data_IF_656595760201
#
_entry.id   IF_656595760201
#
_cell.length_a   1.000
_cell.length_b   1.000
_cell.length_c   1.000
_cell.angle_alpha   90.00
_cell.angle_beta   90.00
_cell.angle_gamma   90.00
#
_symmetry.space_group_name_H-M   'P 1'
#
loop_
_entity.id
_entity.type
_entity.pdbx_description
1 polymer ?
#
# COMPACT_ATOMS: atom_id res chain seq x y z
N UNK A 1 -108.50 -12.68 27.38
CA UNK A 1 -109.14 -12.46 26.47
C UNK A 1 -109.08 -10.88 26.12
N UNK A 2 -109.63 -10.33 24.76
CA UNK A 2 -110.63 -11.01 23.92
C UNK A 2 -112.06 -10.11 24.40
N UNK A 3 -112.31 -9.18 23.47
CA UNK A 3 -112.84 -8.94 21.82
C UNK A 3 -112.65 -7.22 21.74
N UNK A 4 -113.07 -6.82 19.97
CA UNK A 4 -112.91 -5.81 19.72
C UNK A 4 -114.11 -5.02 19.49
N UNK A 5 -113.98 -4.03 18.92
CA UNK A 5 -114.86 -3.04 18.29
C UNK A 5 -115.80 -1.79 18.97
N UNK A 6 -116.02 -0.61 18.90
CA UNK A 6 -115.94 0.61 18.03
C UNK A 6 -117.10 1.00 17.25
N UNK A 7 -117.41 2.18 17.60
CA UNK A 7 -117.98 3.22 17.14
C UNK A 7 -118.00 4.35 18.06
N UNK A 8 -117.81 5.71 17.47
CA UNK A 8 -118.48 6.70 16.85
C UNK A 8 -119.71 7.30 17.63
N UNK A 9 -119.79 8.58 17.67
CA UNK A 9 -119.13 9.86 17.19
C UNK A 9 -119.66 10.96 17.84
N UNK A 10 -119.44 12.27 18.46
CA UNK A 10 -119.04 13.51 17.34
C UNK A 10 -118.30 14.93 17.82
N UNK A 11 -117.97 16.09 17.70
CA UNK A 11 -117.09 16.82 17.67
C UNK A 11 -117.54 18.22 17.01
N UNK A 12 -117.72 19.50 18.53
CA UNK A 12 -116.96 20.08 17.49
C UNK A 12 -115.43 20.99 19.14
N UNK A 13 -115.44 21.99 18.65
CA UNK A 13 -113.51 22.24 17.52
C UNK A 13 -113.10 23.61 17.53
N UNK A 14 -112.37 24.31 18.44
CA UNK A 14 -111.34 25.45 18.19
C UNK A 14 -110.36 25.21 19.47
N UNK A 15 -109.22 25.44 18.72
CA UNK A 15 -108.57 25.90 17.77
C UNK A 15 -107.89 27.49 17.56
N UNK A 16 -106.35 27.74 17.42
CA UNK A 16 -105.66 28.96 16.95
C UNK A 16 -104.53 27.83 16.46
N UNK A 17 -103.96 28.92 15.71
CA UNK A 17 -103.46 27.98 14.69
C UNK A 17 -102.21 28.95 13.68
N UNK A 18 -101.61 28.19 12.97
CA UNK A 18 -100.52 28.43 11.50
C UNK A 18 -99.33 29.29 11.81
N UNK A 19 -98.15 29.49 10.94
CA UNK A 19 -97.77 28.99 9.67
C UNK A 19 -95.94 29.20 9.89
N UNK A 20 -95.04 28.70 8.45
CA UNK A 20 -94.97 27.71 7.39
C UNK A 20 -93.51 28.32 7.20
N UNK A 21 -93.03 27.05 6.12
CA UNK A 21 -91.55 27.21 5.45
C UNK A 21 -90.93 26.64 5.93
N UNK A 22 -89.77 25.47 4.83
CA UNK A 22 -89.67 24.94 3.70
C UNK A 22 -88.29 25.16 3.35
N UNK A 23 -87.31 24.87 2.98
CA UNK A 23 -87.06 24.08 1.60
C UNK A 23 -86.04 23.06 1.78
N UNK A 24 -86.22 22.03 1.38
CA UNK A 24 -85.15 20.89 1.35
C UNK A 24 -83.65 20.42 0.71
N UNK A 25 -82.80 19.81 1.33
CA UNK A 25 -81.97 19.38 0.55
C UNK A 25 -81.65 18.41 1.19
N UNK A 26 -81.16 16.95 0.38
CA UNK A 26 -80.63 15.43 1.01
C UNK A 26 -79.15 15.34 0.85
N UNK A 27 -78.27 14.82 1.45
CA UNK A 27 -76.56 14.20 0.86
C UNK A 27 -75.98 13.65 2.02
N UNK A 28 -76.40 12.20 1.73
CA UNK A 28 -75.19 11.69 3.15
C UNK A 28 -73.85 11.09 2.43
N UNK A 29 -72.97 11.43 3.57
CA UNK A 29 -71.30 11.11 3.12
C UNK A 29 -70.86 11.13 4.39
N UNK A 30 -70.33 9.96 4.74
CA UNK A 30 -69.41 9.35 5.92
C UNK A 30 -68.57 10.26 7.32
N UNK A 31 -68.64 9.95 8.37
CA UNK A 31 -67.81 9.94 9.15
C UNK A 31 -66.50 9.49 8.64
N UNK A 32 -65.13 10.63 9.23
CA UNK A 32 -63.73 10.23 9.06
C UNK A 32 -63.34 9.33 9.80
N UNK A 33 -63.25 7.93 9.39
CA UNK A 33 -62.79 6.60 10.10
C UNK A 33 -61.48 7.20 10.82
N UNK A 34 -61.13 7.09 12.09
CA UNK A 34 -59.92 7.02 12.35
C UNK A 34 -58.63 6.13 12.34
N UNK A 35 -57.97 6.41 10.76
CA UNK A 35 -57.14 5.73 10.47
C UNK A 35 -56.18 5.59 11.47
N UNK A 36 -55.74 4.50 11.97
CA UNK A 36 -54.60 4.11 12.62
C UNK A 36 -53.68 3.59 12.12
N UNK A 37 -52.39 4.17 12.09
CA UNK A 37 -51.36 3.90 11.46
C UNK A 37 -50.54 3.07 10.90
N UNK A 38 -51.32 1.83 10.65
CA UNK A 38 -50.50 0.85 9.95
C UNK A 38 -49.53 1.25 8.75
N UNK A 39 -48.19 1.49 9.48
CA UNK A 39 -46.86 2.08 8.61
C UNK A 39 -46.47 0.12 7.72
N UNK A 40 -47.66 0.16 7.05
CA UNK A 40 -46.84 -1.19 5.74
C UNK A 40 -45.51 -0.87 5.41
N UNK A 41 -44.46 -0.86 6.15
CA UNK A 41 -43.12 -0.76 5.70
C UNK A 41 -42.92 -2.53 4.99
N UNK A 42 -43.54 -2.62 3.80
CA UNK A 42 -42.79 -3.74 2.72
C UNK A 42 -41.44 -4.22 3.21
N UNK A 43 -41.27 -4.88 3.65
CA UNK A 43 -40.15 -5.41 4.17
C UNK A 43 -39.27 -5.53 3.39
N UNK A 44 -38.22 -5.05 3.18
CA UNK A 44 -37.24 -4.82 2.32
C UNK A 44 -36.95 -5.78 1.49
N UNK A 45 -37.61 -6.04 -0.11
CA UNK A 45 -36.91 -7.44 -1.03
C UNK A 45 -35.95 -6.93 -1.56
N UNK A 46 -34.77 -7.47 -0.91
CA UNK A 46 -34.03 -8.47 -0.81
C UNK A 46 -34.91 -9.87 -1.72
N UNK A 47 -34.84 -9.91 -2.71
CA UNK A 47 -34.29 -10.58 -3.46
C UNK A 47 -32.89 -11.25 -3.59
N UNK A 48 -33.04 -11.56 -1.87
CA UNK A 48 -31.57 -11.86 -1.38
C UNK A 48 -30.64 -10.73 -0.44
N UNK A 49 -31.16 -9.53 -1.65
CA UNK A 49 -30.13 -8.49 -1.06
C UNK A 49 -30.55 -7.12 -0.62
N UNK A 50 -30.65 -6.19 0.69
CA UNK A 50 -30.79 -4.92 0.20
C UNK A 50 -30.11 -3.70 -0.24
N UNK A 51 -30.66 -2.94 -0.71
CA UNK A 51 -30.02 -1.73 -1.17
C UNK A 51 -31.34 -0.54 -0.88
N UNK A 52 -30.55 0.81 -0.29
CA UNK A 52 -31.77 1.87 0.30
C UNK A 52 -30.42 2.89 -0.09
N UNK A 53 -31.21 3.75 -0.74
CA UNK A 53 -30.61 5.19 -0.72
C UNK A 53 -31.19 6.34 -0.21
N UNK A 54 -30.33 6.91 0.37
CA UNK A 54 -31.30 8.33 1.25
C UNK A 54 -31.29 9.71 0.64
N UNK A 55 -31.92 9.51 -0.96
CA UNK A 55 -31.86 10.61 -1.53
C UNK A 55 -32.66 10.31 -3.21
N UNK A 56 -33.46 11.51 -3.79
CA UNK A 56 -34.28 11.29 -4.47
C UNK A 56 -33.95 10.84 -6.24
N UNK A 57 -33.14 11.41 -6.21
CA UNK A 57 -32.97 10.64 -7.57
C UNK A 57 -31.31 10.10 -7.75
N UNK A 58 -31.58 8.54 -7.94
CA UNK A 58 -30.03 8.04 -8.55
C UNK A 58 -29.81 7.75 -10.12
N UNK A 59 -28.94 8.90 -10.41
CA UNK A 59 -28.53 8.78 -11.97
C UNK A 59 -27.16 7.81 -11.51
N UNK A 60 -27.75 6.59 -12.12
CA UNK A 60 -26.61 5.07 -12.31
C UNK A 60 -25.44 4.95 -11.04
N UNK A 61 -26.00 4.97 -9.86
CA UNK A 61 -25.44 4.30 -8.24
C UNK A 61 -25.49 3.18 -7.84
N UNK A 62 -25.11 2.15 -7.76
CA UNK A 62 -25.45 0.75 -6.92
C UNK A 62 -24.96 0.88 -5.38
N UNK A 63 -24.74 0.36 -4.78
CA UNK A 63 -24.83 0.09 -2.91
C UNK A 63 -23.75 0.56 -2.17
N UNK A 64 -24.33 1.95 -1.73
CA UNK A 64 -23.67 2.90 -0.73
C UNK A 64 -23.90 2.24 1.04
N UNK A 65 -22.81 2.16 1.30
CA UNK A 65 -22.56 1.48 2.75
C UNK A 65 -21.89 3.02 4.06
N UNK A 66 -23.05 3.24 4.51
CA UNK A 66 -22.83 4.58 4.87
C UNK A 66 -22.62 4.04 6.38
N UNK A 67 -21.81 4.57 7.41
CA UNK A 67 -22.00 5.08 8.68
C UNK A 67 -22.36 6.37 8.72
N UNK A 68 -22.57 6.73 9.90
CA UNK A 68 -22.10 8.40 10.77
C UNK A 68 -20.46 8.18 10.83
N UNK A 69 -20.22 9.22 10.47
CA UNK A 69 -18.68 9.47 11.00
C UNK A 69 -17.37 8.44 9.93
N UNK A 70 -16.77 9.10 9.38
CA UNK A 70 -15.53 8.75 9.03
C UNK A 70 -15.19 7.83 7.85
N UNK A 71 -15.83 6.81 7.71
CA UNK A 71 -15.43 5.57 6.40
C UNK A 71 -16.35 5.67 5.85
N UNK A 72 -16.08 5.39 4.45
CA UNK A 72 -16.90 4.70 3.59
C UNK A 72 -16.09 3.79 2.45
N UNK A 73 -17.36 2.87 2.20
CA UNK A 73 -16.84 1.44 0.90
C UNK A 73 -17.45 2.23 0.24
N UNK A 74 -17.14 2.45 -1.54
CA UNK A 74 -17.98 3.17 -2.44
C UNK A 74 -17.28 2.05 -3.57
N UNK A 75 -17.72 2.16 -4.92
CA UNK A 75 -17.59 1.26 -5.92
C UNK A 75 -18.46 1.73 -6.66
N UNK A 76 -18.21 2.59 -8.01
CA UNK A 76 -19.17 3.64 -8.68
C UNK A 76 -18.97 3.16 -10.57
N UNK A 77 -19.37 3.72 -11.16
CA UNK A 77 -19.78 3.00 -12.76
C UNK A 77 -19.10 4.28 -13.56
N UNK A 78 -18.19 5.56 -12.92
CA UNK A 78 -17.68 6.30 -13.45
C UNK A 78 -16.54 5.71 -14.26
N UNK A 79 -16.04 7.07 -15.53
CA UNK A 79 -14.86 6.38 -16.53
C UNK A 79 -13.49 6.13 -15.58
N UNK A 80 -13.43 6.29 -14.42
CA UNK A 80 -12.43 5.29 -13.44
C UNK A 80 -13.09 4.29 -12.83
N UNK A 81 -13.30 3.50 -12.39
CA UNK A 81 -14.38 2.29 -11.80
C UNK A 81 -13.58 1.90 -10.79
N UNK A 82 -13.46 2.01 -9.29
CA UNK A 82 -12.65 2.10 -8.42
C UNK A 82 -13.21 1.72 -6.86
N UNK A 83 -12.50 1.40 -5.87
CA UNK A 83 -12.57 1.32 -4.36
C UNK A 83 -12.39 2.89 -3.75
N UNK A 84 -13.01 3.20 -2.95
CA UNK A 84 -12.79 4.82 -3.07
C UNK A 84 -12.45 4.46 -1.30
N UNK A 85 -11.59 5.37 -0.62
CA UNK A 85 -10.67 5.03 0.92
C UNK A 85 -11.25 6.51 1.01
N UNK A 86 -12.64 7.24 1.51
CA UNK A 86 -12.43 8.42 2.32
C UNK A 86 -12.22 8.61 3.94
N UNK A 87 -11.13 9.83 4.18
CA UNK A 87 -11.21 10.67 5.68
C UNK A 87 -11.42 11.64 5.69
N UNK A 88 -12.36 11.89 6.60
CA UNK A 88 -12.69 13.30 7.10
C UNK A 88 -13.05 14.11 5.97
N UNK A 89 -13.86 13.33 5.03
CA UNK A 89 -14.72 13.85 4.27
C UNK A 89 -13.84 14.10 2.46
N UNK A 90 -12.70 13.73 2.90
CA UNK A 90 -11.81 13.58 1.17
C UNK A 90 -11.66 12.48 1.14
N UNK A 91 -11.20 12.17 -0.21
CA UNK A 91 -10.83 10.50 -0.68
C UNK A 91 -9.36 10.55 -0.34
N UNK A 92 -9.00 10.40 0.73
CA UNK A 92 -7.71 10.25 0.76
C UNK A 92 -6.75 9.44 -0.06
N UNK A 93 -7.55 7.73 -0.28
CA UNK A 93 -6.71 7.02 -1.36
C UNK A 93 -8.07 6.44 -2.21
N UNK A 94 -7.53 5.75 -3.37
CA UNK A 94 -8.20 4.52 -4.46
C UNK A 94 -7.73 3.42 -4.75
N UNK A 95 -8.55 2.66 -4.37
CA UNK A 95 -7.74 1.17 -5.75
C UNK A 95 -8.73 1.47 -7.14
N UNK A 96 -8.19 1.58 -7.95
CA UNK A 96 -8.88 1.86 -9.60
C UNK A 96 -8.36 1.02 -10.63
N UNK A 97 -9.49 0.47 -11.45
CA UNK A 97 -9.38 -0.06 -12.92
C UNK A 97 -8.96 0.96 -13.42
N UNK A 98 -7.93 1.03 -14.38
CA UNK A 98 -7.88 2.62 -15.64
C UNK A 98 -7.62 1.14 -16.89
N UNK A 99 -7.73 1.60 -18.50
CA UNK A 99 -7.63 0.87 -19.39
C UNK A 99 -6.24 0.12 -19.31
N UNK A 100 -5.19 0.65 -18.89
CA UNK A 100 -4.02 -0.04 -18.74
C UNK A 100 -3.33 -0.84 -17.93
N UNK A 101 -4.24 -1.02 -16.39
CA UNK A 101 -4.14 -1.65 -15.03
C UNK A 101 -5.04 -1.72 -14.04
N UNK A 102 -3.98 -1.66 -13.12
CA UNK A 102 -5.09 -1.26 -11.54
C UNK A 102 -3.97 -0.50 -10.99
N UNK A 103 -4.42 0.45 -10.53
CA UNK A 103 -3.30 1.71 -9.80
C UNK A 103 -3.86 1.75 -8.35
N UNK A 104 -3.22 1.92 -7.29
CA UNK A 104 -3.11 2.44 -6.08
C UNK A 104 -3.01 4.24 -6.32
N UNK A 105 -4.03 5.04 -5.94
CA UNK A 105 -4.34 6.81 -5.70
C UNK A 105 -4.37 7.04 -4.57
N UNK A 106 -3.65 8.63 -4.18
CA UNK A 106 -3.92 9.00 -2.86
C UNK A 106 -4.05 10.54 -3.13
N UNK A 107 -4.78 11.02 -2.81
CA UNK A 107 -5.72 12.91 -3.28
C UNK A 107 -4.70 13.89 -2.92
N UNK A 108 -4.07 13.77 -1.59
CA UNK A 108 -3.46 14.94 -0.93
C UNK A 108 -2.29 14.26 -0.23
N UNK A 109 -0.82 14.62 -0.04
CA UNK A 109 0.11 14.86 0.21
C UNK A 109 0.85 13.16 0.09
N UNK A 110 2.42 13.72 -0.34
CA UNK A 110 3.71 12.84 -0.34
C UNK A 110 3.71 11.86 -0.08
N UNK A 111 3.22 10.65 0.03
CA UNK A 111 3.20 8.98 -0.13
C UNK A 111 2.23 8.68 -0.69
N UNK A 112 2.43 7.69 -1.58
CA UNK A 112 1.27 6.93 -2.92
C UNK A 112 1.31 5.42 -1.90
N UNK A 113 1.96 5.08 -1.73
CA UNK A 113 1.77 3.83 -1.06
C UNK A 113 2.66 3.14 -0.14
N UNK A 114 2.64 2.61 1.11
CA UNK A 114 3.03 2.33 2.01
C UNK A 114 3.02 1.26 2.66
N UNK A 115 4.29 -0.08 2.65
CA UNK A 115 4.20 -1.40 3.17
C UNK A 115 4.93 -1.38 4.20
N UNK A 116 4.37 -2.21 5.45
CA UNK A 116 5.27 -1.69 6.94
C UNK A 116 5.48 -3.85 6.98
N UNK A 117 6.67 -4.10 7.96
CA UNK A 117 7.04 -5.29 8.08
C UNK A 117 8.21 -5.22 7.38
N UNK A 118 8.39 -6.01 6.25
CA UNK A 118 9.29 -6.80 5.63
C UNK A 118 9.69 -6.13 4.35
N UNK A 119 8.55 -5.01 3.90
CA UNK A 119 8.55 -3.98 3.30
C UNK A 119 7.59 -5.05 1.75
N UNK A 120 7.60 -4.67 0.66
CA UNK A 120 6.80 -5.13 -0.94
C UNK A 120 7.95 -6.26 -1.22
N UNK A 121 7.38 -6.96 -1.73
CA UNK A 121 7.52 -8.59 -2.82
C UNK A 121 6.54 -7.73 -4.29
N UNK A 122 8.03 -7.97 -5.34
CA UNK A 122 7.01 -8.21 -6.54
C UNK A 122 7.35 -9.22 -7.44
N UNK A 123 6.29 -9.59 -7.98
CA UNK A 123 6.60 -10.81 -8.73
C UNK A 123 6.52 -10.17 -10.72
N UNK A 124 8.00 -10.01 -10.39
CA UNK A 124 8.59 -9.11 -11.72
C UNK A 124 9.90 -8.12 -11.70
N UNK A 125 8.92 -7.28 -13.13
CA UNK A 125 10.14 -6.30 -12.72
C UNK A 125 9.63 -5.17 -12.11
N UNK A 126 10.57 -3.89 -11.59
CA UNK A 126 10.19 -2.99 -10.88
C UNK A 126 10.68 -1.72 -11.58
N UNK A 127 9.38 -0.73 -12.12
CA UNK A 127 9.86 0.49 -12.77
C UNK A 127 9.67 1.56 -11.85
N UNK A 128 10.30 2.78 -12.07
CA UNK A 128 10.27 3.76 -11.38
C UNK A 128 11.02 4.97 -11.72
N UNK A 129 10.11 6.65 -12.02
CA UNK A 129 10.60 7.47 -12.80
C UNK A 129 10.98 8.05 -11.71
N UNK A 130 11.78 7.59 -10.16
CA UNK A 130 12.41 8.73 -9.73
C UNK A 130 13.43 7.55 -8.85
N UNK A 131 14.41 8.07 -8.14
CA UNK A 131 15.28 7.38 -7.37
C UNK A 131 14.99 6.04 -6.22
N UNK A 132 15.79 5.14 -6.43
CA UNK A 132 15.84 3.99 -5.59
C UNK A 132 16.73 4.28 -4.38
N UNK A 133 16.33 5.43 -2.90
CA UNK A 133 16.78 5.34 -2.15
C UNK A 133 17.39 4.15 -0.48
N UNK A 134 18.48 3.71 -0.42
CA UNK A 134 19.03 2.57 0.08
C UNK A 134 19.72 3.37 1.49
N UNK A 135 19.16 2.56 2.31
CA UNK A 135 20.16 2.85 3.41
C UNK A 135 21.48 2.71 3.59
N UNK A 136 22.23 1.48 2.44
CA UNK A 136 23.49 1.40 2.81
C UNK A 136 23.76 1.66 1.17
N UNK A 137 25.04 1.77 0.68
CA UNK A 137 25.76 2.30 -0.40
C UNK A 137 26.29 1.52 -1.22
N UNK A 138 26.42 0.54 -1.60
CA UNK A 138 27.32 -0.77 -2.14
C UNK A 138 26.32 -1.20 -3.02
N UNK A 139 27.14 -1.81 -4.47
CA UNK A 139 25.90 -2.86 -5.41
C UNK A 139 26.69 -4.38 -5.15
N UNK A 140 25.91 -5.24 -4.73
CA UNK A 140 26.76 -6.29 -4.66
C UNK A 140 25.85 -7.72 -5.26
N UNK A 141 26.57 -9.00 -5.61
CA UNK A 141 26.32 -10.14 -6.14
C UNK A 141 26.08 -10.99 -5.77
N UNK A 142 25.21 -12.69 -5.44
CA UNK A 142 25.88 -13.96 -5.12
C UNK A 142 26.21 -14.20 -5.69
N UNK A 143 27.81 -14.98 -5.33
CA UNK A 143 28.75 -15.31 -5.89
C UNK A 143 28.96 -16.57 -5.05
N UNK A 144 29.44 -17.86 -5.89
CA UNK A 144 29.32 -19.30 -5.22
C UNK A 144 31.29 -19.04 -4.36
N UNK A 145 31.05 -19.52 -3.15
CA UNK A 145 32.37 -19.27 -2.10
C UNK A 145 31.84 -19.99 -0.56
N UNK A 146 33.05 -19.94 0.02
CA UNK A 146 32.72 -20.53 1.17
C UNK A 146 32.06 -19.12 1.88
N UNK A 147 31.75 -19.15 3.48
CA UNK A 147 31.21 -18.45 4.43
C UNK A 147 32.63 -17.67 4.67
N UNK A 148 32.70 -16.38 4.09
CA UNK A 148 33.90 -15.41 4.50
C UNK A 148 33.08 -14.51 5.42
N UNK A 149 33.67 -13.47 6.65
CA UNK A 149 33.33 -12.43 7.32
C UNK A 149 33.55 -11.22 6.51
N UNK A 150 32.64 -10.27 7.03
CA UNK A 150 32.09 -8.91 6.00
C UNK A 150 33.58 -8.01 6.13
N UNK A 151 33.67 -7.34 4.81
CA UNK A 151 35.09 -6.34 4.61
C UNK A 151 36.07 -7.37 3.93
N UNK A 152 36.27 -8.72 3.89
CA UNK A 152 37.26 -9.84 3.26
C UNK A 152 37.14 -9.23 1.90
N UNK A 153 38.76 -9.00 1.57
CA UNK A 153 39.19 -8.87 0.49
C UNK A 153 38.66 -10.18 -0.46
N UNK A 154 38.07 -10.52 -1.83
CA UNK A 154 38.18 -11.68 -2.55
C UNK A 154 38.51 -11.85 -3.99
N UNK A 155 38.45 -12.80 -4.08
CA UNK A 155 39.81 -12.65 -5.78
C UNK A 155 38.77 -14.13 -6.53
N UNK A 156 38.62 -14.34 -7.78
CA UNK A 156 38.33 -15.03 -8.62
C UNK A 156 39.43 -16.48 -8.99
N UNK A 157 38.37 -17.56 -8.64
CA UNK A 157 38.93 -18.89 -8.27
C UNK A 157 38.38 -19.55 -9.66
N UNK A 158 38.47 -20.75 -10.31
CA UNK A 158 37.53 -22.09 -10.69
C UNK A 158 36.55 -21.73 -11.15
N UNK A 159 35.42 -22.42 -11.94
CA UNK A 159 34.18 -22.84 -11.98
C UNK A 159 33.18 -20.83 -11.10
N UNK A 160 33.87 -19.98 -11.75
CA UNK A 160 32.93 -18.74 -10.83
C UNK A 160 32.71 -18.76 -9.31
N UNK A 161 33.71 -19.51 -9.21
CA UNK A 161 33.81 -18.84 -7.10
C UNK A 161 34.65 -17.86 -6.89
N UNK A 162 34.64 -17.74 -5.54
CA UNK A 162 35.07 -16.25 -4.87
C UNK A 162 35.69 -17.06 -3.49
N UNK A 163 37.06 -16.69 -3.38
CA UNK A 163 37.93 -16.78 -2.18
C UNK A 163 38.52 -15.61 -1.62
N UNK A 164 39.04 -15.74 -0.53
CA UNK A 164 39.17 -14.46 0.35
C UNK A 164 41.00 -14.26 -0.66
N UNK A 165 41.72 -13.01 -0.87
CA UNK A 165 42.64 -12.62 -1.15
C UNK A 165 44.07 -12.75 -0.25
N UNK A 166 44.60 -13.89 -0.97
CA UNK A 166 46.31 -13.89 -0.15
C UNK A 166 47.41 -13.44 -0.87
N UNK A 167 47.38 -12.92 -2.03
CA UNK A 167 48.49 -12.43 -3.08
C UNK A 167 48.41 -10.93 -3.35
N UNK A 168 49.40 -10.14 -3.20
CA UNK A 168 49.81 -8.99 -3.14
C UNK A 168 49.60 -8.42 -4.47
N UNK A 169 48.66 -7.19 -4.49
CA UNK A 169 48.61 -6.81 -5.62
C UNK A 169 47.14 -7.60 -7.06
N UNK A 170 47.35 -8.85 -6.75
CA UNK A 170 46.67 -10.08 -7.64
C UNK A 170 45.15 -9.48 -8.33
N UNK A 171 45.38 -9.47 -10.01
CA UNK A 171 44.84 -9.15 -10.16
C UNK A 171 43.24 -9.74 -11.12
N UNK A 172 43.25 -11.06 -9.87
CA UNK A 172 41.86 -11.80 -9.79
C UNK A 172 41.37 -10.92 -9.17
N UNK A 173 41.26 -10.20 -8.29
CA UNK A 173 40.33 -9.40 -7.46
C UNK A 173 39.24 -8.75 -8.11
N UNK A 174 37.69 -9.29 -7.21
CA UNK A 174 36.57 -9.06 -7.65
C UNK A 174 35.86 -8.43 -7.02
N UNK A 175 36.34 -8.17 -5.95
CA UNK A 175 35.53 -6.94 -4.50
C UNK A 175 35.51 -7.70 -3.03
N UNK A 176 34.77 -7.50 -2.77
CA UNK A 176 34.83 -7.18 -1.37
C UNK A 176 33.76 -7.81 -0.46
N UNK A 177 33.99 -8.50 0.58
CA UNK A 177 32.54 -9.45 1.09
C UNK A 177 31.34 -8.25 1.59
N UNK A 178 30.28 -7.94 1.09
CA UNK A 178 29.22 -7.12 1.79
C UNK A 178 28.28 -7.59 2.82
N UNK A 179 28.21 -7.15 4.35
CA UNK A 179 27.63 -7.57 5.51
C UNK A 179 26.02 -7.31 4.72
N UNK A 180 25.52 -6.23 4.24
CA UNK A 180 24.12 -5.95 3.88
C UNK A 180 24.52 -4.36 2.71
N UNK A 181 24.50 -4.73 1.67
CA UNK A 181 24.10 -4.27 0.31
C UNK A 181 23.26 -3.54 0.16
N UNK A 182 23.47 -2.35 -0.90
CA UNK A 182 22.37 -1.36 -1.17
C UNK A 182 21.49 -1.96 -1.99
N UNK A 183 21.74 -2.71 -2.87
CA UNK A 183 21.34 -3.38 -4.39
C UNK A 183 21.84 -4.81 -4.08
N UNK A 184 21.22 -6.24 -3.92
CA UNK A 184 21.85 -7.35 -4.44
C UNK A 184 21.41 -7.67 -5.67
N UNK A 185 22.54 -8.26 -6.27
CA UNK A 185 21.84 -9.06 -7.71
C UNK A 185 22.36 -10.66 -7.76
N UNK A 186 21.71 -11.45 -8.22
CA UNK A 186 21.87 -12.68 -8.89
C UNK A 186 20.68 -13.81 -7.71
N UNK A 187 20.90 -14.61 -7.94
CA UNK A 187 20.54 -15.28 -7.55
C UNK A 187 20.68 -16.17 -5.71
N UNK A 188 20.44 -16.21 -4.88
CA UNK A 188 20.63 -16.64 -2.97
C UNK A 188 20.62 -17.93 -3.13
N UNK A 189 22.25 -18.64 -2.87
CA UNK A 189 22.23 -19.48 -3.03
C UNK A 189 22.97 -20.44 -1.20
N UNK A 190 23.07 -21.08 -0.64
CA UNK A 190 23.46 -21.82 0.75
C UNK A 190 25.10 -21.94 0.32
N UNK A 191 25.54 -22.03 -0.71
CA UNK A 191 26.79 -22.06 -1.10
C UNK A 191 27.68 -20.79 -1.60
N UNK A 192 26.97 -19.77 -1.35
CA UNK A 192 26.86 -18.14 -1.75
C UNK A 192 27.10 -16.87 -0.62
N UNK A 193 28.11 -15.82 -1.11
CA UNK A 193 28.60 -14.91 -0.56
C UNK A 193 28.06 -13.78 -1.63
N UNK A 194 27.64 -12.55 -1.00
CA UNK A 194 27.56 -11.34 -1.25
C UNK A 194 28.47 -10.30 -1.77
N UNK A 195 28.84 -10.23 -2.63
CA UNK A 195 30.62 -9.55 -3.38
C UNK A 195 30.20 -8.21 -3.70
N UNK A 196 30.43 -7.31 -2.71
CA UNK A 196 30.67 -6.07 -3.82
C UNK A 196 31.43 -5.55 -4.51
N UNK A 197 31.35 -5.23 -5.49
CA UNK A 197 32.05 -4.62 -6.82
C UNK A 197 32.03 -3.15 -6.77
N UNK A 198 31.26 -2.15 -6.23
CA UNK A 198 31.04 -0.86 -6.59
C UNK A 198 30.47 -0.29 -4.76
N UNK A 199 30.86 1.08 -4.55
CA UNK A 199 30.26 2.13 -3.53
C UNK A 199 30.61 1.67 -1.99
N UNK A 200 30.20 2.53 -1.47
CA UNK A 200 31.18 2.17 0.36
C UNK A 200 30.49 1.55 1.27
N UNK A 201 31.71 0.90 1.46
CA UNK A 201 31.32 -0.42 2.71
C UNK A 201 32.61 -0.10 3.69
N UNK A 202 33.13 -0.68 4.33
CA UNK A 202 34.34 -1.41 5.31
C UNK A 202 34.76 -2.67 4.69
N UNK A 203 35.67 -2.63 4.73
CA UNK A 203 37.12 -3.34 3.90
C UNK A 203 37.91 -3.57 5.17
N UNK A 204 38.80 -4.80 5.33
CA UNK A 204 39.83 -5.13 6.48
C UNK A 204 40.94 -4.66 5.42
N UNK A 205 41.57 -3.59 6.16
CA UNK A 205 43.20 -3.05 5.85
C UNK A 205 43.90 -3.46 6.50
N UNK A 206 45.18 -3.94 6.36
CA UNK A 206 46.62 -3.39 6.97
C UNK A 206 47.00 -2.21 6.34
N UNK A 207 47.49 -1.33 7.61
CA UNK A 207 48.50 -0.47 8.11
C UNK A 207 49.71 -0.27 7.31
N UNK A 208 49.80 0.99 7.00
CA UNK A 208 49.25 2.14 7.20
C UNK A 208 48.23 2.62 5.83
N UNK A 209 47.53 3.19 5.69
CA UNK A 209 46.67 4.08 4.99
C UNK A 209 45.81 5.28 5.12
N UNK A 210 46.03 6.40 4.68
CA UNK A 210 44.89 7.67 4.61
C UNK A 210 44.16 7.80 3.91
N UNK A 211 42.83 8.93 3.59
CA UNK A 211 41.85 8.91 3.09
C UNK A 211 42.72 9.44 1.96
N UNK A 212 41.96 9.03 0.56
CA UNK A 212 42.34 9.26 -0.63
C UNK A 212 43.50 8.22 -1.23
N UNK A 213 44.22 7.41 -0.10
CA UNK A 213 44.97 6.23 -0.87
C UNK A 213 44.58 5.24 -1.79
N UNK A 214 45.04 4.71 -2.67
CA UNK A 214 44.53 3.79 -3.79
C UNK A 214 44.91 2.38 -2.57
N UNK A 215 43.79 1.70 -2.89
CA UNK A 215 43.52 0.07 -2.09
C UNK A 215 43.88 -0.71 -2.98
N UNK A 216 45.09 -1.70 -2.96
CA UNK A 216 45.05 -3.20 -3.32
C UNK A 216 44.83 -4.11 -2.64
N UNK A 217 44.31 -5.57 -3.71
CA UNK A 217 44.70 -6.71 -2.66
C UNK A 217 46.56 -6.84 -1.78
N UNK A 218 46.34 -7.65 -0.40
CA UNK A 218 47.69 -7.45 0.50
C UNK A 218 47.58 -9.24 0.39
N UNK A 219 49.25 -9.30 0.66
CA UNK A 219 49.62 -10.14 1.26
C UNK A 219 49.28 -11.12 2.84
N UNK A 220 48.44 -10.24 3.37
CA UNK A 220 47.66 -10.78 4.64
C UNK A 220 46.14 -11.46 4.15
N UNK A 221 45.73 -12.57 4.12
CA UNK A 221 44.77 -13.26 3.92
C UNK A 221 43.30 -12.39 3.88
N UNK A 222 42.54 -11.84 2.82
CA UNK A 222 41.11 -11.19 3.27
C UNK A 222 41.77 -9.86 3.46
N UNK A 223 42.98 -9.48 3.51
CA UNK A 223 42.97 -7.65 3.86
C UNK A 223 43.42 -7.17 2.18
N UNK A 224 43.13 -5.82 2.25
CA UNK A 224 43.75 -5.14 1.64
C UNK A 224 44.57 -4.01 2.18
N UNK A 225 45.20 -3.63 1.21
CA UNK A 225 46.90 -2.48 1.53
C UNK A 225 46.38 -1.33 0.80
N UNK A 226 47.66 -0.43 1.14
CA UNK A 226 48.24 0.51 0.29
C UNK A 226 48.82 0.52 -0.94
N UNK A 227 48.62 1.12 -1.98
CA UNK A 227 49.64 0.68 -3.22
C UNK A 227 50.72 1.88 -3.16
N UNK A 228 51.86 1.04 -4.15
CA UNK A 228 52.84 1.58 -4.31
C UNK A 228 52.30 2.14 -5.68
N UNK A 229 52.69 3.55 -6.32
CA UNK A 229 51.86 4.24 -6.99
C UNK A 229 53.07 3.65 -8.33
N UNK A 230 54.15 2.71 -8.09
CA UNK A 230 54.76 2.22 -9.36
C UNK A 230 53.94 0.97 -9.35
N UNK A 231 53.49 -0.04 -8.50
CA UNK A 231 53.06 -0.95 -8.82
C UNK A 231 51.81 -1.73 -9.17
N UNK A 232 50.95 -0.33 -8.76
CA UNK A 232 49.47 -0.47 -9.50
C UNK A 232 49.64 -0.52 -11.00
N UNK A 233 48.49 -1.98 -11.53
CA UNK A 233 48.01 -2.29 -12.88
C UNK A 233 46.76 -2.11 -12.74
N UNK A 234 45.84 -2.23 -14.17
CA UNK A 234 44.53 -2.22 -14.47
C UNK A 234 44.30 -3.71 -13.49
N UNK A 235 43.13 -3.58 -13.12
CA UNK A 235 42.49 -5.28 -12.63
C UNK A 235 43.56 -4.96 -10.96
N UNK A 236 44.21 -4.35 -10.78
CA UNK A 236 44.93 -4.67 -9.52
C UNK A 236 43.89 -3.77 -8.09
N UNK A 237 43.41 -2.66 -8.70
CA UNK A 237 42.78 -1.41 -7.77
C UNK A 237 41.65 -1.62 -7.38
N UNK A 238 41.17 -1.77 -5.56
CA UNK A 238 39.71 -2.15 -5.25
C UNK A 238 39.17 -1.03 -5.17
N UNK A 239 39.66 0.22 -4.98
CA UNK A 239 39.25 1.92 -5.42
C UNK A 239 39.87 2.29 -3.84
N UNK A 240 39.45 3.70 -3.23
CA UNK A 240 40.35 4.51 -2.40
C UNK A 240 39.46 4.46 -0.81
N UNK A 241 40.91 4.01 0.01
CA UNK A 241 40.53 4.99 1.42
C UNK A 241 39.69 5.59 1.29
N UNK A 242 38.38 5.83 2.64
CA UNK A 242 37.91 7.25 3.27
C UNK A 242 37.96 7.49 4.51
N UNK A 243 38.62 6.30 5.45
CA UNK A 243 39.14 6.70 6.73
C UNK A 243 40.53 6.68 6.90
N UNK A 244 41.54 7.04 7.95
CA UNK A 244 42.50 6.45 8.15
C UNK A 244 42.84 5.23 8.98
N UNK A 245 44.02 4.33 8.94
CA UNK A 245 44.44 3.03 9.48
C UNK A 245 45.67 3.43 9.82
N UNK A 246 46.71 3.71 11.21
CA UNK A 246 47.48 4.51 11.36
C UNK A 246 49.03 2.89 11.48
N UNK A 247 48.40 1.96 11.92
CA UNK A 247 48.75 0.43 12.44
C UNK A 247 48.35 -0.34 12.73
N UNK A 248 48.58 -1.37 12.63
CA UNK A 248 48.25 -3.38 12.65
C UNK A 248 47.10 -3.17 11.22
N UNK A 249 46.02 -4.08 11.55
CA UNK A 249 44.86 -3.91 10.96
C UNK A 249 43.87 -3.58 11.44
N UNK A 250 42.64 -3.33 10.72
CA UNK A 250 41.04 -2.58 10.84
C UNK A 250 40.37 -2.17 9.59
N UNK A 251 39.08 -2.23 10.05
CA UNK A 251 37.84 -2.61 8.76
C UNK A 251 37.76 -0.54 8.66
N UNK A 252 37.93 -0.34 7.35
CA UNK A 252 38.50 0.84 7.26
C UNK A 252 37.26 1.44 6.11
N UNK A 253 36.37 2.53 6.15
CA UNK A 253 35.55 2.85 5.01
C UNK A 253 36.45 2.99 3.44
N UNK A 254 35.37 2.83 2.66
CA UNK A 254 35.98 2.26 1.34
C UNK A 254 35.15 2.77 0.31
N UNK A 255 35.48 3.55 -0.90
CA UNK A 255 34.83 3.56 -1.48
C UNK A 255 35.43 2.62 -2.60
N UNK A 256 35.14 1.67 -3.38
CA UNK A 256 34.76 0.78 -4.03
C UNK A 256 34.78 1.22 -5.44
N UNK A 257 35.27 1.05 -6.44
CA UNK A 257 35.66 1.42 -7.83
C UNK A 257 36.45 0.16 -8.35
N UNK A 258 35.87 -0.70 -8.47
CA UNK A 258 36.75 -1.72 -9.39
C UNK A 258 36.48 -1.70 -10.88
N UNK A 259 37.85 -1.91 -11.68
CA UNK A 259 38.41 -0.99 -12.53
C UNK A 259 38.86 -2.07 -13.53
#
# INVERSE_FOLDING_TARGET
MVFIGRETTMSPRTTSRRRLVIITLVALVALPALALATIVSDPMRVFTGQVGIGGTAPALARLDVRGDADTRIRIDGSKTSGLYFTRAGIDAGTFRSTATGLEVWTSNVTLALALQGTGAHFLGNLQTDGNISSRYQDVAEWVTGPPLPAGTVVVAQDANRAIASDTAYDTRVIGVVSDRPALLLGEHGADKIKIAHSGRLRVKVVAPVAPGDLLVASSISGHAMRSSPREVRPGTILGKALESLEVGRGAVLTLLTLQ
#
